data_IF_499013143915
#
_entry.id   IF_499013143915
#
_cell.length_a   1.000
_cell.length_b   1.000
_cell.length_c   1.000
_cell.angle_alpha   90.00
_cell.angle_beta   90.00
_cell.angle_gamma   90.00
#
_symmetry.space_group_name_H-M   'P 1'
#
loop_
_entity.id
_entity.type
_entity.pdbx_description
1 polymer ?
#
# COMPACT_ATOMS: atom_id res chain seq x y z
N UNK A 1 -8.42 -10.78 16.74
CA UNK A 1 -9.12 -9.60 16.98
C UNK A 1 -10.08 -9.45 16.38
N UNK A 2 -11.62 -9.06 16.88
CA UNK A 2 -12.33 -8.35 16.27
C UNK A 2 -12.96 -6.92 16.74
N UNK A 3 -14.15 -6.69 15.92
CA UNK A 3 -14.66 -5.03 16.65
C UNK A 3 -16.27 -5.54 16.35
N UNK A 4 -16.75 -4.89 17.17
CA UNK A 4 -18.77 -4.87 17.44
C UNK A 4 -19.06 -3.51 16.83
N UNK A 5 -18.17 -2.45 16.83
CA UNK A 5 -18.64 -0.92 16.33
C UNK A 5 -17.39 0.01 15.35
N UNK A 6 -18.11 0.50 14.41
CA UNK A 6 -16.98 0.98 13.78
C UNK A 6 -16.20 2.14 14.76
N UNK A 7 -15.56 2.62 14.40
CA UNK A 7 -13.91 3.58 15.23
C UNK A 7 -12.61 3.61 14.82
N UNK A 8 -11.90 4.11 15.93
CA UNK A 8 -10.86 4.25 15.75
C UNK A 8 -10.07 2.17 16.48
N UNK A 9 -8.80 2.47 16.35
CA UNK A 9 -8.20 1.93 17.15
C UNK A 9 -8.77 0.76 18.24
N UNK A 10 -9.35 1.72 18.99
CA UNK A 10 -9.90 1.26 20.50
C UNK A 10 -11.21 0.26 20.53
N UNK A 11 -11.81 0.09 19.04
CA UNK A 11 -12.70 -1.33 18.70
C UNK A 11 -11.98 -2.60 18.96
N UNK A 12 -10.65 -2.40 18.52
CA UNK A 12 -10.18 -3.49 18.54
C UNK A 12 -10.78 -4.46 19.50
N UNK A 13 -10.87 -5.58 20.00
CA UNK A 13 -10.98 -6.12 20.96
C UNK A 13 -9.90 -7.60 20.95
N UNK A 14 -9.51 -8.45 21.79
CA UNK A 14 -8.92 -9.94 21.71
C UNK A 14 -10.67 -10.17 21.96
N UNK A 15 -10.89 -11.42 21.55
CA UNK A 15 -11.92 -12.41 21.41
C UNK A 15 -11.63 -13.53 20.70
N UNK A 16 -11.64 -15.06 21.38
CA UNK A 16 -12.61 -16.11 20.91
C UNK A 16 -13.43 -15.89 19.97
N UNK A 17 -13.52 -16.40 18.48
CA UNK A 17 -14.39 -16.53 17.04
C UNK A 17 -14.22 -17.85 16.78
N UNK A 18 -15.57 -18.08 16.51
CA UNK A 18 -15.52 -19.88 15.88
C UNK A 18 -14.62 -19.94 14.94
N UNK A 19 -13.88 -21.13 14.90
CA UNK A 19 -13.14 -21.01 13.42
C UNK A 19 -13.78 -21.24 12.24
N UNK A 20 -13.67 -20.34 11.37
CA UNK A 20 -14.10 -20.40 9.60
C UNK A 20 -13.81 -21.55 9.29
N UNK A 21 -15.28 -21.45 8.51
CA UNK A 21 -15.27 -22.95 7.35
C UNK A 21 -15.21 -23.09 5.84
N UNK A 22 -13.96 -22.99 5.19
CA UNK A 22 -13.73 -23.20 3.88
C UNK A 22 -14.50 -23.63 2.99
N UNK A 23 -15.98 -23.40 2.63
CA UNK A 23 -16.70 -23.66 1.50
C UNK A 23 -15.99 -24.27 0.12
N UNK A 24 -16.69 -24.39 -0.64
CA UNK A 24 -16.03 -24.92 -1.85
C UNK A 24 -15.18 -23.96 -3.22
N UNK A 25 -14.59 -24.16 -3.31
CA UNK A 25 -12.98 -22.80 -3.75
C UNK A 25 -12.65 -21.90 -3.07
N UNK A 26 -11.99 -22.65 -1.46
CA UNK A 26 -11.48 -21.78 -0.66
C UNK A 26 -10.90 -22.62 -0.09
N UNK A 27 -9.98 -22.53 1.08
CA UNK A 27 -9.06 -23.34 1.65
C UNK A 27 -8.52 -22.57 2.89
N UNK A 28 -9.13 -23.24 4.17
CA UNK A 28 -8.39 -22.96 5.39
C UNK A 28 -7.27 -22.80 5.87
N UNK A 29 -6.46 -21.69 5.84
CA UNK A 29 -5.15 -21.40 5.97
C UNK A 29 -4.83 -21.02 7.86
N UNK A 30 -3.88 -22.10 8.44
CA UNK A 30 -3.14 -21.72 9.99
C UNK A 30 -2.55 -20.37 9.64
N UNK A 31 -2.54 -19.38 10.01
CA UNK A 31 -2.28 -17.87 9.89
C UNK A 31 -0.87 -17.98 10.59
N UNK A 32 0.10 -17.28 9.82
CA UNK A 32 1.75 -17.61 10.91
C UNK A 32 1.88 -16.01 11.23
N UNK A 33 1.09 -15.39 9.92
CA UNK A 33 1.33 -14.03 10.16
C UNK A 33 0.48 -13.36 9.23
N UNK A 34 0.05 -12.05 10.01
CA UNK A 34 -0.78 -11.06 9.09
C UNK A 34 -0.53 -9.63 9.00
N UNK A 35 -0.89 -9.19 8.03
CA UNK A 35 -0.32 -7.78 7.31
C UNK A 35 -1.18 -6.53 7.72
N UNK A 36 -0.55 -5.49 8.48
CA UNK A 36 -1.47 -4.18 8.51
C UNK A 36 -1.12 -3.49 7.57
N UNK A 37 -2.49 -2.72 6.87
CA UNK A 37 -2.71 -1.82 5.92
C UNK A 37 -3.68 -0.81 6.48
N UNK A 38 -3.57 0.54 5.53
CA UNK A 38 -4.44 1.38 5.92
C UNK A 38 -5.76 1.24 5.52
N UNK A 39 -5.79 0.27 4.87
CA UNK A 39 -7.07 -0.31 4.13
C UNK A 39 -7.99 -1.05 5.60
N UNK A 40 -7.47 -1.12 6.65
CA UNK A 40 -7.81 -2.07 7.56
C UNK A 40 -8.33 -1.07 8.71
N UNK A 41 -7.68 0.09 8.87
CA UNK A 41 -8.05 1.03 9.45
C UNK A 41 -9.18 1.66 9.09
N UNK A 42 -9.51 2.23 7.71
CA UNK A 42 -10.75 2.86 7.43
C UNK A 42 -11.91 1.65 6.94
N UNK A 43 -11.28 0.22 6.92
CA UNK A 43 -12.70 -0.77 7.78
C UNK A 43 -13.07 -0.32 8.77
N UNK A 44 -12.56 -0.34 9.48
CA UNK A 44 -12.86 -0.37 10.97
C UNK A 44 -13.14 0.83 11.49
N UNK A 45 -12.91 2.04 10.67
CA UNK A 45 -13.35 3.37 10.75
C UNK A 45 -15.03 3.21 10.17
N UNK A 46 -15.78 2.58 9.58
CA UNK A 46 -16.58 2.24 8.45
C UNK A 46 -16.71 3.42 7.39
N UNK A 47 -15.37 3.10 6.85
CA UNK A 47 -15.13 4.32 5.32
C UNK A 47 -15.77 2.75 4.41
N UNK A 48 -16.17 3.11 3.17
CA UNK A 48 -16.18 2.08 2.09
C UNK A 48 -17.20 0.68 2.87
N UNK A 49 -17.98 1.42 3.92
CA UNK A 49 -18.96 0.39 4.10
C UNK A 49 -20.38 0.09 2.69
N UNK A 50 -20.12 0.48 1.71
CA UNK A 50 -21.47 0.93 1.11
C UNK A 50 -20.66 0.62 -0.28
N UNK A 51 -21.31 -0.42 -1.55
CA UNK A 51 -20.94 -0.67 -2.63
C UNK A 51 -20.23 -2.29 -2.82
N UNK A 52 -19.89 -2.50 -3.89
CA UNK A 52 -19.57 -3.82 -4.09
C UNK A 52 -18.06 -4.48 -3.71
N UNK A 53 -17.96 -3.88 -2.84
CA UNK A 53 -16.29 -3.90 -2.38
C UNK A 53 -16.04 -3.71 -0.74
N UNK A 54 -17.74 -2.72 -0.37
CA UNK A 54 -17.69 -3.24 1.29
C UNK A 54 -17.46 -4.80 1.71
N UNK A 55 -16.62 -4.78 3.00
CA UNK A 55 -16.76 -5.68 4.20
C UNK A 55 -18.04 -6.35 4.16
N UNK A 56 -18.34 -7.87 4.12
CA UNK A 56 -19.36 -8.66 4.00
C UNK A 56 -19.79 -8.90 5.02
N UNK A 57 -21.07 -8.95 5.54
CA UNK A 57 -21.95 -9.29 6.35
C UNK A 57 -22.06 -8.15 7.70
N UNK A 58 -22.74 -8.59 8.93
CA UNK A 58 -22.98 -8.19 9.92
C UNK A 58 -21.41 -7.91 10.97
N UNK A 59 -21.66 -6.41 12.01
CA UNK A 59 -20.90 -6.94 13.10
C UNK A 59 -21.12 -7.87 13.77
N UNK A 60 -20.70 -8.49 14.47
CA UNK A 60 -19.28 -8.14 14.70
C UNK A 60 -18.50 -8.94 14.27
N UNK A 61 -16.80 -8.10 13.16
CA UNK A 61 -16.21 -8.40 12.54
C UNK A 61 -14.69 -9.14 12.74
N UNK A 62 -14.12 -9.77 11.82
CA UNK A 62 -12.71 -9.99 12.20
C UNK A 62 -12.07 -8.85 11.14
N UNK A 63 -10.92 -8.19 11.60
CA UNK A 63 -10.34 -7.33 10.11
C UNK A 63 -9.26 -8.03 9.42
N UNK A 64 -8.27 -7.36 8.53
CA UNK A 64 -6.79 -7.66 8.20
C UNK A 64 -7.12 -8.34 6.57
N UNK A 65 -6.68 -8.17 5.91
CA UNK A 65 -7.10 -7.87 4.37
C UNK A 65 -5.80 -8.91 4.20
N UNK A 66 -4.78 -9.06 4.46
CA UNK A 66 -3.65 -10.71 3.74
C UNK A 66 -3.09 -11.18 5.12
N UNK A 67 -2.83 -12.94 4.15
CA UNK A 67 -1.86 -13.50 5.93
C UNK A 67 -1.24 -14.17 4.99
N UNK A 68 -0.34 -14.41 5.75
CA UNK A 68 0.66 -16.20 5.28
C UNK A 68 0.56 -16.77 6.42
N UNK A 69 0.45 -18.39 5.91
CA UNK A 69 0.32 -18.97 6.94
C UNK A 69 0.44 -20.70 5.69
N UNK A 70 0.00 -21.52 6.52
CA UNK A 70 -0.04 -23.47 5.85
C UNK A 70 -1.53 -23.31 5.57
N UNK A 71 -1.45 -24.15 4.69
CA UNK A 71 -2.68 -25.12 4.58
C UNK A 71 -3.09 -26.33 5.72
N UNK A 72 -4.00 -27.13 4.94
CA UNK A 72 -3.85 -28.80 5.83
C UNK A 72 -2.86 -29.75 5.63
N UNK A 73 -2.34 -29.35 4.00
CA UNK A 73 -1.12 -29.97 3.45
C UNK A 73 0.06 -29.62 4.06
N UNK A 74 0.50 -28.65 4.81
CA UNK A 74 1.47 -27.64 5.19
C UNK A 74 1.99 -27.17 3.96
N UNK A 75 1.81 -26.67 3.14
CA UNK A 75 2.14 -25.99 1.99
C UNK A 75 2.01 -24.31 2.54
N UNK A 76 3.36 -23.78 3.00
CA UNK A 76 3.27 -22.22 3.11
C UNK A 76 2.76 -21.42 1.58
N UNK A 77 1.69 -20.57 2.04
CA UNK A 77 0.25 -19.84 1.08
C UNK A 77 0.99 -17.94 1.84
N UNK A 78 0.53 -17.57 0.74
CA UNK A 78 0.37 -16.00 1.03
C UNK A 78 -1.05 -15.76 0.08
N UNK A 79 -2.31 -15.33 1.21
CA UNK A 79 -3.43 -15.23 0.47
C UNK A 79 -4.04 -13.35 1.25
N UNK A 80 -4.77 -13.23 -0.30
CA UNK A 80 -5.59 -12.04 -0.27
C UNK A 80 -6.87 -12.10 0.62
N UNK A 81 -7.39 -11.60 1.25
CA UNK A 81 -8.76 -12.08 2.02
C UNK A 81 -9.58 -10.84 2.28
N UNK A 82 -10.82 -10.73 2.31
CA UNK A 82 -10.89 -8.98 2.23
C UNK A 82 -11.69 -8.93 3.73
N UNK A 83 -11.01 -9.49 4.54
CA UNK A 83 -11.16 -9.15 6.33
C UNK A 83 -11.44 -10.94 6.76
N UNK A 84 -10.81 -10.68 7.99
CA UNK A 84 -10.48 -12.28 8.48
C UNK A 84 -8.87 -12.30 9.11
N UNK A 85 -8.12 -11.60 8.36
CA UNK A 85 -7.01 -11.74 8.98
C UNK A 85 -6.02 -11.90 10.02
N UNK A 86 -7.38 -11.22 10.84
CA UNK A 86 -6.31 -10.99 12.06
C UNK A 86 -6.93 -12.24 13.34
N UNK A 87 -6.87 -13.41 12.82
CA UNK A 87 -6.99 -14.76 13.51
C UNK A 87 -6.20 -15.21 13.14
N UNK A 88 -5.76 -16.78 14.18
CA UNK A 88 -5.07 -17.62 14.05
C UNK A 88 -5.49 -18.74 12.77
N UNK A 89 -6.84 -18.31 12.44
CA UNK A 89 -7.54 -18.97 11.10
C UNK A 89 -7.90 -18.12 10.34
N UNK A 90 -7.80 -18.15 8.70
CA UNK A 90 -8.37 -17.36 7.43
C UNK A 90 -8.74 -18.28 6.29
N UNK A 91 -10.11 -18.10 6.64
CA UNK A 91 -10.68 -18.60 4.25
C UNK A 91 -9.91 -17.63 3.79
N UNK A 92 -9.47 -18.35 2.87
CA UNK A 92 -8.79 -17.77 1.41
C UNK A 92 -9.71 -18.04 0.20
N UNK A 93 -9.64 -17.18 -0.36
CA UNK A 93 -10.48 -18.26 -1.89
C UNK A 93 -9.09 -19.07 -2.71
N UNK A 94 -9.05 -19.95 -3.11
CA UNK A 94 -8.40 -20.82 -3.80
C UNK A 94 -7.77 -19.64 -5.20
N UNK A 95 -8.35 -19.23 -5.85
CA UNK A 95 -7.55 -17.97 -6.62
C UNK A 95 -6.89 -16.61 -6.14
N UNK A 96 -7.12 -16.49 -5.02
CA UNK A 96 -6.26 -15.26 -4.43
C UNK A 96 -4.95 -16.28 -3.25
N UNK A 97 -4.64 -17.46 -3.44
CA UNK A 97 -4.14 -18.24 -2.65
C UNK A 97 -2.61 -18.74 -3.64
N UNK A 98 -1.69 -17.93 -2.80
CA UNK A 98 -0.15 -18.34 -3.62
C UNK A 98 0.94 -18.72 -2.63
N UNK A 99 1.36 -20.19 -3.37
CA UNK A 99 2.34 -20.97 -2.88
C UNK A 99 3.73 -19.60 -2.87
N UNK A 100 4.06 -19.72 -0.92
CA UNK A 100 5.36 -18.66 -1.00
C UNK A 100 6.60 -19.61 -1.12
N UNK A 101 7.39 -19.06 -2.09
CA UNK A 101 8.85 -18.83 -2.38
C UNK A 101 9.40 -19.66 -0.89
N UNK A 102 10.38 -20.53 -0.52
CA UNK A 102 10.55 -20.85 0.67
C UNK A 102 12.18 -19.38 0.95
N UNK A 103 12.45 -19.17 0.06
CA UNK A 103 13.78 -17.72 0.13
C UNK A 103 12.91 -16.83 0.55
N UNK A 104 11.45 -16.40 0.73
CA UNK A 104 10.72 -14.88 1.09
C UNK A 104 10.25 -15.43 2.39
N UNK A 105 10.38 -14.53 3.33
CA UNK A 105 9.88 -14.31 4.81
C UNK A 105 8.30 -14.00 4.47
N UNK A 106 7.55 -14.40 5.46
CA UNK A 106 6.73 -13.97 5.38
C UNK A 106 5.98 -12.21 5.90
N UNK A 107 7.02 -11.71 6.55
CA UNK A 107 6.98 -9.89 6.67
C UNK A 107 6.68 -9.54 4.93
N UNK A 108 8.24 -9.99 4.05
CA UNK A 108 8.54 -9.66 2.91
C UNK A 108 7.42 -10.45 1.86
N UNK A 109 6.53 -11.34 1.91
CA UNK A 109 5.71 -11.85 1.42
C UNK A 109 4.66 -10.45 1.63
N UNK A 110 4.06 -10.32 2.57
CA UNK A 110 2.81 -9.62 3.13
C UNK A 110 3.13 -7.64 2.27
N UNK A 111 4.31 -7.43 2.66
CA UNK A 111 4.79 -6.28 2.02
C UNK A 111 4.29 -6.60 0.52
N UNK A 112 4.56 -7.12 0.06
CA UNK A 112 4.67 -7.07 -1.58
C UNK A 112 2.83 -7.45 -2.25
N UNK A 113 1.88 -7.99 -1.40
CA UNK A 113 0.82 -8.60 -1.55
C UNK A 113 0.17 -6.91 -1.69
N UNK A 114 -0.12 -6.50 -0.80
CA UNK A 114 -1.35 -5.46 -0.90
C UNK A 114 -0.24 -4.27 -1.01
N UNK A 115 0.78 -4.00 -0.57
CA UNK A 115 1.60 -2.75 -1.01
C UNK A 115 1.92 -2.65 -2.35
N UNK A 116 3.04 -3.81 -2.20
CA UNK A 116 3.56 -4.02 -3.53
C UNK A 116 3.06 -4.03 -5.11
N UNK A 117 1.48 -4.70 -4.86
CA UNK A 117 0.71 -4.74 -5.94
C UNK A 117 -0.03 -3.38 -6.30
N UNK A 118 -0.16 -2.60 -5.08
CA UNK A 118 -0.23 -1.26 -5.51
C UNK A 118 0.81 -0.53 -6.00
N UNK A 119 1.90 -0.66 -5.60
CA UNK A 119 3.16 0.11 -6.24
C UNK A 119 3.37 -0.41 -7.34
N UNK A 120 3.39 -1.78 -7.82
CA UNK A 120 3.46 -2.23 -8.85
C UNK A 120 2.03 -1.86 -10.29
N UNK A 121 0.91 -1.95 -10.54
CA UNK A 121 0.23 -0.66 -10.74
C UNK A 121 0.32 0.39 -10.39
N UNK A 122 0.12 1.25 -9.88
CA UNK A 122 0.44 2.44 -9.78
C UNK A 122 1.93 3.10 -10.83
N UNK A 123 2.69 2.09 -11.25
CA UNK A 123 3.91 2.75 -12.07
C UNK A 123 3.23 2.03 -13.58
N UNK A 124 2.83 0.79 -13.67
CA UNK A 124 2.92 0.39 -14.83
C UNK A 124 1.72 0.04 -15.36
N UNK A 125 0.47 0.67 -14.56
CA UNK A 125 -0.89 0.03 -15.60
C UNK A 125 -1.38 1.68 -15.16
N UNK A 126 -1.12 2.43 -14.09
CA UNK A 126 -2.08 3.84 -14.23
C UNK A 126 -0.72 4.82 -14.91
N UNK A 127 0.43 5.35 -13.81
CA UNK A 127 1.20 6.30 -14.69
C UNK A 127 1.59 6.04 -15.82
N UNK A 128 2.09 4.65 -16.21
CA UNK A 128 2.67 4.10 -17.46
C UNK A 128 3.65 4.59 -17.51
N UNK A 129 4.88 4.50 -16.34
CA UNK A 129 6.07 4.98 -16.12
C UNK A 129 7.06 4.18 -17.56
N UNK A 130 7.71 5.56 -18.27
CA UNK A 130 8.94 4.96 -18.81
C UNK A 130 9.97 5.31 -19.35
N UNK A 131 10.88 4.86 -19.81
CA UNK A 131 12.19 4.85 -19.08
C UNK A 131 13.01 6.27 -18.93
N UNK A 132 14.05 6.73 -18.57
CA UNK A 132 14.19 8.22 -18.08
C UNK A 132 13.58 8.94 -17.44
N UNK A 133 11.94 8.61 -17.78
CA UNK A 133 11.20 9.79 -16.55
C UNK A 133 11.69 10.00 -15.41
N UNK A 134 10.79 11.27 -14.83
CA UNK A 134 11.28 11.64 -13.52
C UNK A 134 9.91 11.41 -12.49
N UNK A 135 10.04 10.61 -11.25
CA UNK A 135 8.89 10.21 -10.55
C UNK A 135 9.22 10.68 -8.99
N UNK A 136 8.05 11.79 -8.81
CA UNK A 136 7.74 11.85 -7.21
C UNK A 136 6.96 10.74 -6.92
N UNK A 137 7.57 10.32 -5.64
CA UNK A 137 6.60 9.56 -4.51
C UNK A 137 7.02 9.75 -3.32
N UNK A 138 5.32 10.22 -2.78
CA UNK A 138 5.12 10.63 -2.10
C UNK A 138 4.81 9.60 -0.95
N UNK A 139 5.11 9.93 0.99
CA UNK A 139 5.61 9.14 1.70
C UNK A 139 5.93 7.93 1.55
N UNK A 140 7.27 8.16 0.67
CA UNK A 140 8.37 7.54 0.69
C UNK A 140 8.64 6.02 1.60
N UNK A 141 8.99 6.73 2.96
CA UNK A 141 9.37 5.48 3.79
C UNK A 141 8.34 5.02 3.88
N UNK A 142 6.82 5.02 3.82
CA UNK A 142 5.62 4.05 3.91
C UNK A 142 6.23 2.40 3.22
N UNK A 143 5.40 2.01 3.85
CA UNK A 143 5.22 0.38 2.74
C UNK A 143 5.47 0.41 1.51
N UNK A 144 3.99 1.12 1.03
CA UNK A 144 3.84 1.14 -0.68
C UNK A 144 4.99 1.83 -1.08
N UNK A 145 5.43 3.74 -0.23
CA UNK A 145 6.11 4.38 -1.14
C UNK A 145 7.19 4.08 -1.63
N UNK A 146 8.50 3.04 -0.12
CA UNK A 146 9.31 2.46 -0.63
C UNK A 146 9.51 1.31 -1.29
N UNK A 147 8.06 0.62 -1.72
CA UNK A 147 8.49 -0.59 -3.13
C UNK A 147 8.43 0.78 -4.40
N UNK A 148 7.53 1.49 -4.28
CA UNK A 148 7.54 2.36 -5.27
C UNK A 148 9.26 2.51 -5.65
N UNK A 149 9.80 3.05 -4.73
CA UNK A 149 11.14 3.94 -4.93
C UNK A 149 12.24 3.30 -5.69
N UNK A 150 11.95 1.40 -5.39
CA UNK A 150 12.66 0.53 -5.54
C UNK A 150 12.11 0.03 -7.13
N UNK A 151 10.55 0.02 -7.40
CA UNK A 151 10.26 -0.46 -8.06
C UNK A 151 9.94 0.00 -9.92
N UNK A 152 10.41 2.25 -9.46
CA UNK A 152 10.35 2.93 -10.10
C UNK A 152 11.65 2.73 -10.89
N UNK A 153 12.79 2.65 -10.03
CA UNK A 153 14.41 2.61 -10.75
C UNK A 153 14.59 1.03 -11.49
N UNK A 154 14.03 -0.01 -10.88
CA UNK A 154 14.15 -1.34 -11.24
C UNK A 154 12.77 -1.04 -13.23
N UNK A 155 12.38 -0.41 -12.78
CA UNK A 155 11.25 -0.02 -14.49
C UNK A 155 12.15 1.26 -15.28
N UNK A 156 13.22 1.26 -14.47
CA UNK A 156 14.15 2.53 -15.70
C UNK A 156 13.55 3.76 -15.33
N UNK A 157 13.33 4.77 -14.09
CA UNK A 157 13.21 5.99 -14.04
C UNK A 157 14.07 6.96 -14.09
N UNK A 158 14.07 7.66 -14.61
CA UNK A 158 15.78 8.90 -14.90
C UNK A 158 15.92 9.17 -13.71
N UNK A 159 15.20 9.55 -12.73
CA UNK A 159 15.03 10.36 -11.46
C UNK A 159 14.07 10.22 -10.68
N UNK A 160 13.93 9.84 -9.56
CA UNK A 160 13.73 9.29 -8.41
C UNK A 160 13.38 10.69 -7.18
N UNK A 161 12.55 11.23 -6.88
CA UNK A 161 12.23 12.20 -5.90
C UNK A 161 11.39 12.14 -4.79
N UNK A 162 11.47 11.68 -3.77
CA UNK A 162 11.09 10.96 -2.57
C UNK A 162 10.73 11.93 -1.76
N UNK A 163 9.54 12.30 -0.97
CA UNK A 163 8.92 13.30 0.01
C UNK A 163 9.33 12.11 1.21
N UNK A 164 9.14 13.32 2.15
CA UNK A 164 9.26 12.45 3.51
C UNK A 164 9.22 13.54 4.62
N UNK A 165 8.37 13.39 5.79
CA UNK A 165 8.17 13.85 6.83
C UNK A 165 9.44 14.41 7.85
N UNK A 166 10.27 13.53 7.91
CA UNK A 166 11.26 13.78 9.01
C UNK A 166 12.95 13.55 7.90
N UNK A 167 13.53 13.68 8.87
CA UNK A 167 15.24 13.40 8.19
C UNK A 167 15.72 11.77 7.98
N UNK A 168 15.32 11.16 9.04
CA UNK A 168 15.44 9.63 8.98
C UNK A 168 14.69 9.17 8.09
N UNK A 169 13.46 9.34 8.29
CA UNK A 169 12.16 9.12 6.80
C UNK A 169 13.01 9.41 5.53
N UNK A 170 13.35 10.70 4.97
CA UNK A 170 14.01 11.33 4.11
C UNK A 170 15.77 9.89 4.11
N UNK A 171 16.37 10.03 4.58
CA UNK A 171 17.86 9.07 4.98
C UNK A 171 17.11 7.81 4.21
N UNK A 172 16.12 7.03 4.91
CA UNK A 172 15.53 5.64 4.35
C UNK A 172 15.19 5.75 3.08
N UNK A 173 14.43 6.88 2.50
CA UNK A 173 14.24 6.76 1.24
C UNK A 173 15.14 6.86 0.09
N UNK A 174 16.13 7.80 0.76
CA UNK A 174 17.55 7.52 -0.30
C UNK A 174 18.07 6.37 -0.29
N UNK A 175 18.46 5.66 0.41
CA UNK A 175 18.69 4.30 0.88
C UNK A 175 17.87 3.21 -0.29
N UNK A 176 16.63 3.44 -0.29
CA UNK A 176 15.71 2.54 -1.05
C UNK A 176 15.80 2.73 -2.22
N UNK A 177 16.85 3.67 -2.30
CA UNK A 177 16.98 3.92 -3.98
C UNK A 177 16.58 5.69 -4.74
N UNK A 178 15.86 6.44 -4.03
CA UNK A 178 15.57 7.42 -4.46
C UNK A 178 16.97 8.49 -4.48
N UNK A 179 16.67 9.77 -5.92
CA UNK A 179 18.03 10.14 -6.16
C UNK A 179 18.05 11.54 -5.10
N UNK A 180 16.89 11.94 -4.83
CA UNK A 180 16.74 12.78 -3.52
C UNK A 180 15.62 12.60 -2.93
N UNK A 181 15.16 13.15 -2.02
CA UNK A 181 15.04 13.17 -0.67
C UNK A 181 14.38 14.58 0.25
N UNK A 182 12.91 15.04 -0.12
CA UNK A 182 13.08 16.37 0.53
C UNK A 182 11.69 16.45 1.50
N UNK A 183 11.40 17.34 2.40
CA UNK A 183 9.85 17.77 2.94
C UNK A 183 8.92 17.91 2.37
N UNK A 184 8.00 17.14 2.48
CA UNK A 184 6.74 16.86 1.34
C UNK A 184 5.47 17.98 1.80
N UNK A 185 5.62 19.05 2.93
CA UNK A 185 5.02 20.18 3.08
C UNK A 185 4.38 21.23 2.24
N UNK A 186 3.15 21.22 1.71
CA UNK A 186 3.10 21.99 0.86
C UNK A 186 2.78 23.50 0.59
N UNK A 187 3.72 24.04 1.88
CA UNK A 187 4.08 25.27 1.80
C UNK A 187 5.86 25.27 1.04
N UNK A 188 6.29 25.67 0.24
CA UNK A 188 7.37 25.88 -0.93
C UNK A 188 7.86 24.08 -1.54
N UNK A 189 6.38 23.52 -1.68
CA UNK A 189 6.78 22.42 -2.44
C UNK A 189 6.93 22.39 -3.99
N UNK A 190 6.68 23.09 -4.80
CA UNK A 190 6.89 23.44 -5.98
C UNK A 190 8.72 23.88 -5.86
N UNK A 191 8.63 24.39 -5.46
CA UNK A 191 10.47 24.94 -5.01
C UNK A 191 11.04 23.98 -4.98
N UNK A 192 11.02 22.99 -3.87
CA UNK A 192 11.50 21.65 -3.34
C UNK A 192 11.53 20.93 -4.50
N UNK A 193 10.48 20.26 -5.42
CA UNK A 193 10.50 19.43 -6.58
C UNK A 193 11.33 20.00 -7.55
N UNK A 194 11.58 21.14 -7.92
CA UNK A 194 11.93 21.89 -9.52
C UNK A 194 13.64 21.41 -8.91
N UNK A 195 13.74 22.10 -7.64
CA UNK A 195 15.71 22.22 -7.39
C UNK A 195 15.78 20.36 -7.33
N UNK A 196 15.14 19.71 -6.39
CA UNK A 196 15.22 18.39 -6.82
C UNK A 196 15.72 17.43 -8.10
N UNK A 197 14.72 18.47 -9.10
CA UNK A 197 14.52 18.01 -10.48
C UNK A 197 15.79 18.81 -11.61
N UNK A 198 16.88 19.48 -10.73
CA UNK A 198 17.37 20.70 -11.63
C UNK A 198 16.84 21.25 -12.32
N UNK A 199 15.78 22.16 -12.05
CA UNK A 199 15.25 23.01 -12.23
C UNK A 199 14.10 22.93 -12.96
N UNK A 200 13.85 21.40 -13.09
CA UNK A 200 12.26 21.13 -14.43
C UNK A 200 11.63 20.63 -14.01
N UNK A 201 10.05 20.59 -14.05
CA UNK A 201 9.12 19.95 -13.67
C UNK A 201 9.39 18.70 -14.13
N UNK A 202 8.20 17.60 -13.31
CA UNK A 202 8.84 16.35 -13.57
C UNK A 202 7.39 15.34 -14.36
N UNK A 203 7.66 13.92 -14.29
CA UNK A 203 6.74 13.50 -15.59
C UNK A 203 5.55 12.70 -14.58
N UNK A 204 5.87 12.07 -13.02
CA UNK A 204 5.05 11.74 -12.94
C UNK A 204 5.29 12.13 -11.02
N UNK A 205 3.88 12.23 -10.65
CA UNK A 205 3.78 12.36 -9.24
C UNK A 205 2.81 10.92 -8.91
N UNK A 206 3.40 10.08 -7.54
CA UNK A 206 2.36 9.34 -6.96
C UNK A 206 2.10 9.71 -5.79
N UNK A 207 0.89 10.14 -5.41
CA UNK A 207 0.45 10.64 -4.54
C UNK A 207 -0.87 10.21 -3.41
N UNK A 208 -0.32 10.02 -2.26
CA UNK A 208 -0.67 8.95 -0.74
C UNK A 208 -1.26 9.84 0.21
N UNK A 209 -1.05 11.39 0.00
CA UNK A 209 -1.46 12.39 0.85
C UNK A 209 -2.57 13.21 0.93
N UNK A 210 -3.09 13.76 -0.24
CA UNK A 210 -3.74 14.03 -0.91
C UNK A 210 -4.20 16.08 -0.07
N UNK A 211 -5.51 16.44 0.08
CA UNK A 211 -5.51 17.52 -0.06
C UNK A 211 -3.99 18.56 -0.36
N UNK A 212 -3.63 19.56 0.20
CA UNK A 212 -3.14 21.35 -0.29
C UNK A 212 -1.86 20.57 -0.79
N UNK A 213 -1.30 19.49 -0.58
CA UNK A 213 -0.02 18.73 -1.08
C UNK A 213 0.02 18.23 -2.50
N UNK A 214 -1.33 17.36 -3.00
CA UNK A 214 -1.83 17.28 -3.80
C UNK A 214 -2.36 18.26 -5.22
N UNK A 215 -2.70 19.28 -4.23
CA UNK A 215 -2.72 21.07 -5.01
C UNK A 215 -1.32 21.21 -5.59
N UNK A 216 -0.25 21.30 -4.31
CA UNK A 216 0.59 21.91 -4.82
C UNK A 216 1.74 20.94 -5.91
N UNK A 217 1.20 19.82 -5.48
CA UNK A 217 1.96 19.09 -6.36
C UNK A 217 1.39 19.13 -7.95
N UNK A 218 0.33 19.39 -8.30
CA UNK A 218 -0.28 19.49 -9.51
C UNK A 218 0.85 20.62 -10.37
N UNK A 219 0.80 21.96 -9.83
CA UNK A 219 2.09 22.82 -10.23
C UNK A 219 3.08 22.43 -10.65
N UNK A 220 3.92 21.20 -9.96
CA UNK A 220 4.91 20.68 -10.71
C UNK A 220 5.53 19.70 -11.77
N UNK A 221 3.83 19.29 -12.40
CA UNK A 221 3.91 18.64 -13.77
C UNK A 221 4.38 19.14 -14.88
N UNK A 222 5.23 18.72 -15.59
CA UNK A 222 6.10 19.03 -16.71
C UNK A 222 4.26 18.61 -17.94
N UNK A 223 4.48 19.08 -19.55
CA UNK A 223 4.46 18.89 -20.42
C UNK A 223 3.62 16.89 -20.44
N UNK A 224 2.58 16.56 -20.69
CA UNK A 224 2.08 15.31 -20.27
C UNK A 224 2.14 14.43 -19.09
N UNK A 225 2.75 15.34 -18.33
CA UNK A 225 2.68 15.16 -16.75
C UNK A 225 1.21 14.14 -16.18
N UNK A 226 1.50 13.22 -15.63
CA UNK A 226 0.80 12.47 -14.62
C UNK A 226 0.85 12.43 -13.20
N UNK A 227 -0.28 12.63 -12.74
CA UNK A 227 -0.64 12.44 -11.30
C UNK A 227 -1.67 11.67 -10.79
N UNK A 228 -1.26 10.27 -9.89
CA UNK A 228 -1.65 9.18 -9.66
C UNK A 228 -2.02 9.35 -8.15
N UNK A 229 -2.92 9.58 -7.75
CA UNK A 229 -3.56 9.52 -6.53
C UNK A 229 -4.24 8.59 -5.57
N UNK A 230 -3.52 7.68 -4.77
CA UNK A 230 -3.83 6.16 -4.24
C UNK A 230 -4.22 6.12 -2.73
N UNK A 231 -4.41 7.48 -2.25
CA UNK A 231 -4.62 7.97 -0.74
C UNK A 231 -5.30 9.25 -0.46
N UNK A 232 -5.27 8.76 0.80
CA UNK A 232 -5.73 10.76 1.19
C UNK A 232 -5.02 10.49 2.92
N UNK A 233 -4.30 10.55 3.02
CA UNK A 233 -3.18 10.14 4.39
C UNK A 233 -3.44 11.92 5.74
N UNK A 234 -3.50 12.76 4.74
CA UNK A 234 -3.90 13.89 5.28
C UNK A 234 -4.82 13.97 5.80
N UNK A 235 -6.28 13.12 5.47
CA UNK A 235 -7.63 13.44 5.79
C UNK A 235 -8.28 14.53 5.58
N UNK A 236 -7.45 15.85 4.80
CA UNK A 236 -8.02 17.13 3.98
C UNK A 236 -8.38 16.67 2.18
N UNK A 237 -10.21 17.20 2.42
CA UNK A 237 -10.17 17.36 0.89
C UNK A 237 -8.99 18.00 -0.26
N UNK A 238 -8.74 17.46 -1.24
CA UNK A 238 -8.12 18.36 -2.07
C UNK A 238 -9.15 19.61 -2.93
N UNK A 239 -8.28 20.16 -3.52
CA UNK A 239 -9.09 21.68 -4.62
C UNK A 239 -10.25 20.59 -5.68
N UNK A 240 -11.06 21.12 -5.98
CA UNK A 240 -11.75 20.49 -7.13
C UNK A 240 -10.81 21.36 -8.53
N UNK A 241 -10.14 20.26 -9.08
CA UNK A 241 -9.27 20.18 -10.80
C UNK A 241 -10.66 20.77 -11.85
N UNK A 242 -10.20 21.95 -12.28
CA UNK A 242 -11.08 22.59 -13.26
C UNK A 242 -10.56 21.84 -14.62
N UNK A 243 -11.33 21.35 -15.79
CA UNK A 243 -10.74 20.20 -16.75
C UNK A 243 -10.18 21.70 -17.70
N UNK A 244 -10.29 22.62 -17.47
CA UNK A 244 -9.63 23.62 -18.17
C UNK A 244 -7.95 23.83 -18.08
N UNK A 245 -7.45 23.24 -16.27
CA UNK A 245 -6.15 23.25 -16.02
C UNK A 245 -5.68 22.21 -16.21
N UNK A 246 -6.16 20.78 -16.65
CA UNK A 246 -5.69 19.43 -17.46
C UNK A 246 -5.80 19.78 -18.71
N UNK A 247 -5.98 20.39 -19.25
CA UNK A 247 -6.13 20.76 -21.04
C UNK A 247 -4.96 21.82 -21.47
N UNK A 248 -4.24 22.84 -20.48
CA UNK A 248 -3.44 23.66 -20.76
C UNK A 248 -2.14 22.86 -20.77
N UNK A 249 -1.62 21.99 -20.01
CA UNK A 249 -0.31 21.01 -20.23
C UNK A 249 -0.46 20.02 -20.63
N UNK A 250 -1.90 19.37 -20.80
CA UNK A 250 -1.99 18.23 -21.20
C UNK A 250 -1.76 16.55 -20.16
N UNK A 251 -2.27 17.44 -18.97
CA UNK A 251 -1.69 16.55 -18.01
C UNK A 251 -2.66 15.54 -17.60
N UNK A 252 -2.50 14.17 -16.88
CA UNK A 252 -3.26 13.74 -16.29
C UNK A 252 -3.54 13.25 -15.21
N UNK A 253 -4.81 13.48 -13.97
CA UNK A 253 -4.92 12.99 -13.03
C UNK A 253 -5.59 11.75 -13.27
N UNK A 254 -5.14 10.79 -12.38
CA UNK A 254 -5.82 9.42 -12.16
C UNK A 254 -5.95 8.77 -10.72
N UNK A 255 -7.03 8.39 -10.27
CA UNK A 255 -6.88 7.35 -8.88
C UNK A 255 -7.07 5.80 -9.25
N UNK A 256 -6.19 5.79 -8.01
CA UNK A 256 -6.00 4.23 -8.17
C UNK A 256 -6.58 3.82 -6.85
N UNK A 257 -7.07 2.12 -6.66
CA UNK A 257 -7.34 1.28 -5.55
C UNK A 257 -7.75 0.09 -6.03
N UNK A 258 -6.77 -0.16 -5.03
CA UNK A 258 -5.98 -2.00 -5.79
C UNK A 258 -7.35 -2.97 -5.37
N UNK A 259 -8.33 -2.54 -4.16
CA UNK A 259 -9.91 -3.69 -3.83
C UNK A 259 -10.61 -4.15 -4.98
N UNK A 260 -10.85 -2.94 -5.99
CA UNK A 260 -11.62 -3.04 -7.15
C UNK A 260 -10.54 -4.15 -8.39
N UNK A 261 -9.54 -4.09 -8.29
CA UNK A 261 -8.49 -4.94 -9.14
C UNK A 261 -8.44 -6.38 -8.61
N UNK A 262 -8.37 -6.76 -7.29
CA UNK A 262 -8.03 -7.44 -6.88
C UNK A 262 -9.69 -8.74 -6.78
N UNK A 263 -10.92 -8.05 -6.80
CA UNK A 263 -12.15 -8.25 -7.22
C UNK A 263 -12.00 -9.13 -8.31
N UNK A 264 -11.28 -8.83 -9.50
CA UNK A 264 -11.13 -9.27 -11.04
C UNK A 264 -10.20 -10.53 -10.51
N UNK A 265 -10.67 -11.54 -11.43
CA UNK A 265 -10.05 -12.68 -11.58
C UNK A 265 -8.63 -12.76 -12.22
N UNK A 266 -7.58 -13.43 -11.40
CA UNK A 266 -6.13 -13.31 -11.90
C UNK A 266 -5.51 -11.80 -12.25
N UNK A 267 -6.26 -10.85 -11.98
CA UNK A 267 -6.00 -9.44 -12.51
C UNK A 267 -4.38 -9.12 -11.97
N UNK A 268 -3.85 -9.36 -10.11
CA UNK A 268 -2.71 -9.30 -9.69
C UNK A 268 -1.93 -10.16 -10.20
N UNK A 269 -2.24 -12.17 -10.40
CA UNK A 269 -1.34 -12.63 -10.43
C UNK A 269 0.16 -12.78 -10.96
N UNK A 270 -0.21 -12.04 -12.32
CA UNK A 270 1.19 -11.71 -13.15
C UNK A 270 2.04 -10.42 -12.35
N UNK A 271 1.44 -9.24 -12.12
CA UNK A 271 2.58 -8.78 -11.01
C UNK A 271 2.92 -9.33 -9.76
N UNK A 272 2.04 -9.97 -9.29
CA UNK A 272 2.27 -10.18 -7.54
C UNK A 272 3.56 -11.70 -8.18
N UNK A 273 3.51 -12.68 -9.16
CA UNK A 273 4.53 -13.33 -9.48
C UNK A 273 5.59 -12.52 -9.82
N UNK A 274 5.54 -11.71 -10.59
CA UNK A 274 6.95 -10.43 -10.77
C UNK A 274 7.54 -10.01 -9.76
N UNK A 275 6.82 -9.50 -8.48
CA UNK A 275 7.34 -9.45 -7.51
C UNK A 275 7.90 -9.96 -6.36
N UNK A 276 7.44 -11.36 -6.16
CA UNK A 276 7.61 -12.73 -5.58
C UNK A 276 9.17 -13.09 -6.07
N UNK A 277 9.17 -13.18 -7.38
CA UNK A 277 10.41 -13.37 -8.15
C UNK A 277 11.77 -12.30 -7.99
N UNK A 278 11.19 -11.32 -8.07
CA UNK A 278 12.39 -9.91 -7.09
C UNK A 278 12.82 -9.69 -6.04
N UNK A 279 11.90 -10.23 -5.34
CA UNK A 279 11.86 -10.09 -3.87
C UNK A 279 12.79 -11.54 -3.16
N UNK A 280 12.47 -12.67 -4.50
CA UNK A 280 13.89 -13.71 -3.75
C UNK A 280 14.78 -13.71 -4.11
N UNK A 281 14.89 -13.23 -5.68
CA UNK A 281 16.28 -12.73 -6.08
C UNK A 281 16.87 -11.62 -5.14
N UNK A 282 16.01 -10.88 -4.59
CA UNK A 282 16.88 -9.79 -3.61
C UNK A 282 17.14 -8.52 -4.40
N UNK A 283 16.25 -8.36 -5.64
CA UNK A 283 16.24 -7.33 -6.25
C UNK A 283 15.17 -6.24 -5.83
N UNK A 284 14.36 -6.75 -5.29
CA UNK A 284 13.32 -5.86 -4.35
C UNK A 284 13.67 -6.21 -2.99
N UNK A 285 13.49 -5.11 -1.96
CA UNK A 285 14.02 -5.41 -0.77
C UNK A 285 12.40 -5.32 0.18
N UNK A 286 11.75 -5.33 0.27
CA UNK A 286 10.60 -5.01 1.08
C UNK A 286 10.93 -4.89 3.06
N UNK A 287 10.65 -3.39 3.23
CA UNK A 287 11.32 -3.00 4.35
C UNK A 287 9.94 -4.13 5.33
N UNK A 288 10.68 -4.68 5.94
CA UNK A 288 9.55 -5.08 7.07
C UNK A 288 9.74 -4.80 8.41
N UNK A 289 8.86 -3.85 8.86
CA UNK A 289 8.78 -2.71 9.96
C UNK A 289 8.77 -3.62 11.43
N UNK A 290 8.16 -2.75 12.28
CA UNK A 290 7.55 -2.76 13.96
C UNK A 290 6.88 -5.05 13.52
N UNK A 291 7.02 -6.20 14.49
CA UNK A 291 6.61 -6.98 14.45
C UNK A 291 5.51 -6.81 15.87
N UNK A 292 4.12 -7.31 15.83
CA UNK A 292 3.17 -6.69 16.96
C UNK A 292 2.68 -8.90 17.35
N UNK A 293 2.41 -9.10 18.54
CA UNK A 293 1.61 -9.90 18.93
C UNK A 293 0.15 -9.71 18.54
N UNK A 294 -0.75 -10.74 17.79
CA UNK A 294 -2.13 -10.23 17.34
C UNK A 294 -2.72 -9.22 18.76
N UNK A 295 -2.78 -9.90 19.74
CA UNK A 295 -3.58 -9.34 20.63
C UNK A 295 -3.00 -7.44 20.84
N UNK A 296 -1.85 -7.11 20.00
CA UNK A 296 -1.23 -5.72 20.30
C UNK A 296 -1.55 -4.74 18.91
N UNK A 297 -2.58 -5.81 17.63
CA UNK A 297 -3.15 -5.03 16.83
C UNK A 297 -3.60 -3.41 16.87
N UNK A 298 -3.99 -3.17 17.85
CA UNK A 298 -4.85 -1.24 18.74
C UNK A 298 -3.20 -0.98 18.56
N UNK A 299 -2.17 -1.26 19.05
CA UNK A 299 -0.90 -0.21 18.88
C UNK A 299 0.01 -0.39 17.76
N UNK A 300 -0.27 -1.58 16.71
CA UNK A 300 -0.02 -1.60 15.53
C UNK A 300 -1.07 -0.58 14.63
N UNK A 301 -1.77 -0.24 14.58
CA UNK A 301 -2.92 0.58 14.05
C UNK A 301 -2.81 2.35 14.48
N UNK A 302 -2.21 2.44 16.15
CA UNK A 302 -2.14 3.59 16.98
C UNK A 302 -0.61 4.02 15.46
N UNK A 303 0.29 2.92 15.60
CA UNK A 303 1.51 3.48 15.30
C UNK A 303 1.60 3.95 13.88
N UNK A 304 0.44 3.38 13.24
CA UNK A 304 0.38 3.48 11.48
C UNK A 304 -0.12 5.13 11.61
N UNK A 305 -1.56 5.18 12.43
CA UNK A 305 -2.28 6.36 12.27
C UNK A 305 -1.05 7.41 12.67
N UNK A 306 -0.27 7.57 13.57
CA UNK A 306 0.52 8.25 14.20
C UNK A 306 1.76 8.98 13.31
N UNK A 307 1.94 8.16 11.72
CA UNK A 307 2.81 8.18 10.91
C UNK A 307 4.01 7.80 11.50
N UNK A 308 4.10 7.25 12.51
CA UNK A 308 5.41 6.53 12.99
C UNK A 308 6.34 5.34 12.69
N UNK A 309 5.41 4.84 11.61
CA UNK A 309 5.80 3.59 11.46
C UNK A 309 6.82 3.53 9.97
N UNK A 310 7.32 2.75 9.66
CA UNK A 310 8.70 2.46 8.36
C UNK A 310 8.04 1.11 7.74
N UNK A 311 7.89 1.06 6.62
CA UNK A 311 8.19 -0.48 5.83
C UNK A 311 6.17 -1.06 6.40
N UNK A 312 6.09 -2.41 6.21
CA UNK A 312 5.25 -3.61 6.66
C UNK A 312 5.35 -3.73 7.99
N UNK A 313 4.03 -3.13 8.81
CA UNK A 313 3.70 -3.60 10.10
C UNK A 313 2.87 -4.64 9.72
N UNK A 314 3.23 -6.14 10.53
CA UNK A 314 3.15 -7.45 10.97
C UNK A 314 2.60 -7.90 12.30
N UNK A 315 1.19 -8.77 11.86
CA UNK A 315 0.73 -9.30 13.44
C UNK A 315 1.17 -10.67 13.65
N UNK A 316 1.09 -11.37 14.32
CA UNK A 316 1.38 -12.53 15.03
C UNK A 316 0.75 -13.28 15.77
N UNK A 317 0.22 -14.30 15.47
CA UNK A 317 -1.50 -14.68 15.69
C UNK A 317 -0.83 -15.81 17.61
#
# INVERSE_FOLDING_TARGET
MRYERFGGPEVLVEADVPTPVAGPGETLVQVDAAGVNFGDIKQIAGEHTDGPYAPQGPLPRVPGMEVVGRTAAGRRVLGYVRQGGYAAQAVVADRDLIALPENVSEGKALAVLVQGLTAWHLLRSVARIRPGESVVVHAAAGGTGSLVVQLAREFGAGRIIATASSDDKRAFALEAGADAAIDGDAEGYRERILDANHGRPVDIILDAIGGSVLDSALDTLGYLGRLVTYGASSRQPASAIPPSRLAVDSITVAGFWLVPLLARDGAGSVALAELLDLTARSRLRPLVGAEYDLSRARDAHENLLGRRSKGKLVLRP
#
